data_IF_410650978301
#
_entry.id   IF_410650978301
#
_cell.length_a   1.000
_cell.length_b   1.000
_cell.length_c   1.000
_cell.angle_alpha   90.00
_cell.angle_beta   90.00
_cell.angle_gamma   90.00
#
_symmetry.space_group_name_H-M   'P 1'
#
loop_
_entity.id
_entity.type
_entity.pdbx_description
1 polymer ?
#
# COMPACT_ATOMS: atom_id res chain seq x y z
N UNK A 1 -2.60 -9.43 7.99
CA UNK A 1 -1.73 -8.47 7.24
C UNK A 1 -1.98 -7.99 5.97
N UNK A 2 -1.85 -6.34 6.11
CA UNK A 2 -2.25 -5.58 4.69
C UNK A 2 -0.94 -4.94 4.26
N UNK A 3 -1.01 -4.35 3.34
CA UNK A 3 -0.06 -3.36 2.40
C UNK A 3 -1.37 -1.95 2.42
N UNK A 4 -1.09 -1.35 3.34
CA UNK A 4 -2.00 -0.20 2.83
C UNK A 4 -0.99 1.28 1.87
N UNK A 5 -1.93 1.89 0.65
CA UNK A 5 -1.25 2.53 0.13
C UNK A 5 -1.00 4.03 0.88
N UNK A 6 -0.30 5.41 0.23
CA UNK A 6 -0.57 6.31 0.48
C UNK A 6 -1.96 7.04 0.63
N UNK A 7 -2.83 6.93 -0.41
CA UNK A 7 -4.11 7.17 -0.32
C UNK A 7 -4.90 6.77 0.97
N UNK A 8 -5.01 5.37 1.39
CA UNK A 8 -5.27 5.30 2.45
C UNK A 8 -4.89 6.17 3.66
N UNK A 9 -3.48 5.95 4.18
CA UNK A 9 -2.75 6.93 5.19
C UNK A 9 -3.49 8.23 4.76
N UNK A 10 -3.32 9.15 3.75
CA UNK A 10 -3.48 10.56 3.95
C UNK A 10 -5.41 10.52 4.28
N UNK A 11 -6.05 9.16 3.74
CA UNK A 11 -7.12 9.33 4.58
C UNK A 11 -7.55 9.23 5.79
N UNK A 12 -6.80 8.19 6.86
CA UNK A 12 -6.44 8.29 8.35
C UNK A 12 -6.45 9.58 8.38
N UNK A 13 -5.27 9.94 8.01
CA UNK A 13 -4.43 11.01 8.97
C UNK A 13 -5.06 12.55 8.44
N UNK A 14 -5.93 12.37 8.27
CA UNK A 14 -6.51 13.88 7.66
C UNK A 14 -8.18 13.70 8.54
N UNK A 15 -9.13 12.75 8.27
CA UNK A 15 -10.06 11.76 8.78
C UNK A 15 -10.39 11.23 9.72
N UNK A 16 -9.45 10.40 9.82
CA UNK A 16 -9.39 9.05 10.85
C UNK A 16 -10.37 7.83 9.62
N UNK A 17 -9.72 6.63 10.26
CA UNK A 17 -9.88 5.85 9.41
C UNK A 17 -10.41 4.32 10.24
N UNK A 18 -11.29 4.31 10.56
CA UNK A 18 -11.92 3.29 11.84
C UNK A 18 -10.97 1.59 11.74
N UNK A 19 -11.22 1.11 10.26
CA UNK A 19 -10.60 -0.10 9.51
C UNK A 19 -8.87 0.20 10.09
N UNK A 20 -8.32 1.02 9.14
CA UNK A 20 -7.16 0.95 9.29
C UNK A 20 -6.31 1.10 10.79
N UNK A 21 -7.18 1.89 11.72
CA UNK A 21 -6.84 2.06 13.90
C UNK A 21 -7.03 1.05 14.04
N UNK A 22 -7.62 -0.05 13.57
CA UNK A 22 -8.15 -1.58 13.87
C UNK A 22 -7.07 -2.33 13.57
N UNK A 23 -6.36 -2.10 12.57
CA UNK A 23 -5.26 -2.95 12.17
C UNK A 23 -4.19 -2.91 12.42
N UNK A 24 -4.29 -0.97 12.69
CA UNK A 24 -3.04 -1.12 13.30
C UNK A 24 -2.69 -1.52 15.26
N UNK A 25 -3.81 -1.26 15.58
CA UNK A 25 -3.48 -1.64 16.83
C UNK A 25 -3.32 -3.01 17.26
N UNK A 26 -3.85 -3.76 15.88
CA UNK A 26 -3.83 -5.59 16.18
C UNK A 26 -2.31 -5.80 15.52
N UNK A 27 -1.21 -4.57 15.16
CA UNK A 27 -0.29 -5.15 14.57
C UNK A 27 -0.26 -5.54 13.17
N UNK A 28 -1.37 -5.46 12.41
CA UNK A 28 -1.95 -5.96 10.99
C UNK A 28 -1.23 -5.04 9.94
N UNK A 29 -0.46 -4.34 10.01
CA UNK A 29 -0.49 -3.37 9.19
C UNK A 29 1.39 -3.70 8.10
N UNK A 30 1.53 -3.38 7.45
CA UNK A 30 2.81 -3.49 6.80
C UNK A 30 3.19 -1.77 6.63
N UNK A 31 4.30 -1.49 6.18
CA UNK A 31 4.79 0.05 4.99
C UNK A 31 5.52 -0.73 4.14
N UNK A 32 6.15 0.51 3.64
CA UNK A 32 6.99 0.47 2.73
C UNK A 32 7.83 1.35 2.10
N UNK A 33 9.16 1.61 2.25
CA UNK A 33 10.08 2.72 2.03
C UNK A 33 9.07 3.70 1.36
N UNK A 34 8.37 3.55 -0.20
CA UNK A 34 8.08 4.49 -1.21
C UNK A 34 6.84 4.82 -0.31
N UNK A 35 6.38 4.44 0.62
CA UNK A 35 4.85 5.15 1.31
C UNK A 35 5.19 6.17 2.16
N UNK A 36 6.43 5.59 2.99
CA UNK A 36 7.20 6.40 3.27
C UNK A 36 7.65 7.79 2.66
N UNK A 37 8.03 7.66 1.90
CA UNK A 37 8.30 8.49 0.86
C UNK A 37 7.57 9.41 0.46
N UNK A 38 6.68 8.84 -0.09
CA UNK A 38 5.33 9.48 -0.66
C UNK A 38 4.35 10.73 0.30
N UNK A 39 4.31 10.09 1.32
CA UNK A 39 3.94 10.71 2.93
C UNK A 39 4.68 12.23 3.37
N UNK A 40 6.17 11.57 2.84
CA UNK A 40 7.29 12.96 2.90
C UNK A 40 7.00 13.57 2.47
N UNK A 41 6.71 13.57 1.38
CA UNK A 41 6.88 14.64 0.05
C UNK A 41 5.12 15.62 0.22
N UNK A 42 4.13 14.92 1.25
CA UNK A 42 3.10 15.87 1.37
C UNK A 42 3.48 16.89 2.61
N UNK A 43 1.88 17.62 2.87
CA UNK A 43 1.99 18.34 3.54
C UNK A 43 1.26 17.87 5.47
N UNK A 44 2.80 17.10 6.00
CA UNK A 44 1.76 16.27 7.20
C UNK A 44 1.78 17.15 8.81
N UNK A 45 0.45 16.91 9.37
CA UNK A 45 0.43 17.97 10.97
C UNK A 45 1.43 16.12 11.56
N UNK A 46 1.80 17.40 12.61
CA UNK A 46 2.69 16.67 13.44
C UNK A 46 4.13 15.70 12.45
N UNK A 47 4.55 15.73 11.08
CA UNK A 47 5.37 15.35 10.54
C UNK A 47 6.43 14.77 10.92
N UNK A 48 7.26 15.21 11.73
CA UNK A 48 8.35 14.28 12.47
C UNK A 48 7.84 12.80 13.25
N UNK A 49 7.03 13.15 13.98
CA UNK A 49 6.34 11.86 14.99
C UNK A 49 5.53 10.58 13.63
N UNK A 50 4.88 11.15 12.99
CA UNK A 50 3.70 10.33 12.02
C UNK A 50 5.04 9.29 10.83
N UNK A 51 6.17 10.51 10.77
CA UNK A 51 7.60 9.53 9.86
C UNK A 51 8.49 8.92 10.55
N UNK A 52 8.40 9.13 12.01
CA UNK A 52 8.63 7.66 12.80
C UNK A 52 8.20 6.69 13.14
N UNK A 53 6.70 7.03 13.15
CA UNK A 53 5.70 6.03 13.56
C UNK A 53 5.23 4.99 12.33
N UNK A 54 6.18 5.68 11.14
CA UNK A 54 5.42 4.70 10.10
C UNK A 54 7.19 3.81 9.53
N UNK A 55 8.20 4.66 10.17
CA UNK A 55 9.29 3.97 9.97
C UNK A 55 9.56 2.20 10.75
N UNK A 56 8.62 2.50 11.66
CA UNK A 56 8.56 1.59 13.19
C UNK A 56 7.98 0.50 12.66
N UNK A 57 6.85 0.69 11.58
CA UNK A 57 6.09 -0.20 10.99
C UNK A 57 6.85 -1.34 10.76
N UNK A 58 6.73 -2.66 10.14
CA UNK A 58 6.97 -3.44 9.91
C UNK A 58 7.29 -3.15 8.35
N UNK A 59 7.91 -3.78 7.40
CA UNK A 59 8.13 -3.36 6.07
C UNK A 59 7.80 -4.38 4.90
N UNK A 60 7.19 -4.47 4.05
CA UNK A 60 6.53 -5.62 3.12
C UNK A 60 8.63 -5.70 2.27
N UNK A 61 8.08 -6.66 1.63
CA UNK A 61 9.43 -7.27 0.66
C UNK A 61 9.50 -6.18 -0.22
N UNK A 62 10.37 -5.16 -0.59
CA UNK A 62 10.60 -4.55 -1.71
C UNK A 62 11.12 -4.74 -2.89
N UNK A 63 10.13 -4.65 -4.09
CA UNK A 63 10.57 -5.61 -5.25
C UNK A 63 11.57 -4.92 -6.21
N UNK A 64 12.55 -5.84 -6.64
CA UNK A 64 13.72 -5.25 -7.71
C UNK A 64 12.90 -4.12 -9.06
N UNK A 65 13.89 -3.38 -9.12
CA UNK A 65 13.32 -2.99 -10.53
C UNK A 65 13.29 -3.52 -11.51
N UNK A 66 14.18 -4.89 -12.05
CA UNK A 66 13.96 -5.26 -12.91
C UNK A 66 12.53 -6.63 -12.95
N UNK A 67 12.55 -6.51 -11.27
CA UNK A 67 11.22 -7.54 -11.14
C UNK A 67 10.63 -7.11 -11.30
N UNK A 68 10.12 -5.54 -11.27
CA UNK A 68 8.47 -4.94 -11.43
C UNK A 68 8.63 -4.85 -13.17
N UNK A 69 9.70 -3.94 -13.53
CA UNK A 69 9.17 -4.25 -15.06
C UNK A 69 8.88 -5.55 -15.97
N UNK A 70 9.72 -6.96 -15.64
CA UNK A 70 8.64 -8.16 -15.97
C UNK A 70 7.10 -8.27 -15.33
N UNK A 71 7.23 -8.05 -13.86
CA UNK A 71 5.82 -7.80 -13.82
C UNK A 71 4.68 -7.48 -14.61
N UNK A 72 4.97 -6.01 -14.98
CA UNK A 72 4.54 -5.12 -15.92
C UNK A 72 4.27 -5.66 -16.96
N UNK A 73 5.34 -6.20 -17.93
CA UNK A 73 5.03 -6.94 -18.98
C UNK A 73 4.33 -8.47 -18.75
N UNK A 74 4.02 -9.36 -17.46
CA UNK A 74 3.74 -10.32 -17.88
C UNK A 74 2.27 -10.34 -17.27
N UNK A 75 1.90 -9.34 -16.72
CA UNK A 75 0.65 -8.88 -16.33
C UNK A 75 -0.04 -8.27 -17.30
N UNK A 76 0.34 -7.37 -18.21
CA UNK A 76 0.08 -6.27 -19.39
C UNK A 76 -0.30 -5.60 -18.45
N UNK A 77 0.30 -4.46 -17.31
CA UNK A 77 -0.08 -3.54 -16.50
C UNK A 77 -0.07 -1.64 -17.47
N UNK A 78 0.70 -2.21 -18.71
CA UNK A 78 0.75 -0.78 -19.38
C UNK A 78 -0.67 -0.35 -19.66
N UNK A 79 -0.63 1.26 -19.77
CA UNK A 79 -2.01 1.65 -20.23
C UNK A 79 -2.82 1.74 -19.12
N UNK A 80 -2.88 1.33 -18.12
CA UNK A 80 -4.31 0.71 -16.62
C UNK A 80 -4.20 2.36 -16.14
N UNK A 81 -3.11 3.69 -16.13
CA UNK A 81 -3.52 4.34 -15.67
C UNK A 81 -2.87 4.65 -13.88
N UNK A 82 -1.99 3.63 -13.56
CA UNK A 82 -1.52 3.70 -12.49
C UNK A 82 0.24 4.02 -12.92
N UNK A 83 1.01 4.42 -12.10
CA UNK A 83 2.08 4.56 -12.57
C UNK A 83 3.35 3.96 -11.53
N UNK A 84 4.58 3.44 -11.78
CA UNK A 84 5.30 3.04 -11.72
C UNK A 84 5.60 2.36 -9.84
N UNK A 85 5.33 3.86 -9.09
CA UNK A 85 5.30 3.39 -7.31
C UNK A 85 4.03 2.58 -7.55
N UNK A 86 3.17 2.73 -7.59
CA UNK A 86 2.10 1.92 -7.37
C UNK A 86 2.03 0.66 -8.13
N UNK A 87 2.74 0.30 -9.63
CA UNK A 87 3.11 -0.99 -9.85
C UNK A 87 4.02 -1.57 -8.55
N UNK A 88 5.07 -0.77 -8.24
CA UNK A 88 6.24 -1.14 -7.29
C UNK A 88 5.49 -1.69 -6.39
N UNK A 89 4.52 -1.14 -5.49
CA UNK A 89 3.66 -1.29 -4.15
C UNK A 89 2.76 -2.86 -4.50
N UNK A 90 2.38 -2.83 -5.37
CA UNK A 90 1.60 -4.07 -5.79
C UNK A 90 2.56 -5.26 -6.18
N UNK A 91 3.80 -5.07 -6.85
CA UNK A 91 4.40 -6.27 -6.70
C UNK A 91 5.10 -6.84 -5.39
N UNK A 92 5.33 -5.79 -4.71
CA UNK A 92 6.34 -5.79 -3.17
C UNK A 92 4.60 -6.61 -1.92
N UNK A 93 3.61 -6.19 -2.76
CA UNK A 93 2.44 -7.05 -1.68
C UNK A 93 2.28 -7.99 -2.45
N UNK A 94 2.66 -8.78 -3.55
CA UNK A 94 2.25 -9.80 -4.10
C UNK A 94 3.99 -11.07 -3.37
N UNK A 95 4.96 -10.41 -3.56
CA UNK A 95 6.16 -11.25 -3.29
C UNK A 95 5.84 -11.02 -1.45
N UNK A 96 5.53 -10.49 -0.67
CA UNK A 96 5.06 -10.48 0.74
C UNK A 96 3.94 -11.44 0.88
N UNK A 97 3.16 -11.88 0.07
CA UNK A 97 1.73 -12.50 0.00
C UNK A 97 0.84 -11.82 1.01
N UNK A 98 0.68 -10.77 0.81
CA UNK A 98 -0.52 -10.00 1.96
C UNK A 98 -1.05 -8.75 1.13
N UNK A 99 -2.73 -8.77 1.22
CA UNK A 99 -3.66 -8.17 0.56
C UNK A 99 -3.24 -6.55 0.34
N UNK A 100 -3.06 -5.77 -1.10
CA UNK A 100 -2.91 -4.73 -1.24
C UNK A 100 -4.30 -3.60 -0.75
N UNK A 101 -4.35 -2.46 -0.24
CA UNK A 101 -5.39 -2.05 0.22
C UNK A 101 -4.95 -0.81 -0.47
N UNK A 102 -5.76 0.08 -1.32
CA UNK A 102 -5.65 1.14 -1.76
C UNK A 102 -7.15 2.12 -1.81
N UNK A 103 -7.06 2.88 -2.00
CA UNK A 103 -8.71 4.15 -2.30
C UNK A 103 -8.47 4.38 -3.91
N UNK A 104 -7.56 4.53 -4.43
CA UNK A 104 -7.71 4.76 -6.23
C UNK A 104 -8.05 3.96 -6.34
N UNK A 105 -9.24 4.05 -7.45
CA UNK A 105 -10.26 3.00 -8.12
C UNK A 105 -9.46 2.46 -9.46
N UNK A 106 -8.58 2.92 -9.82
CA UNK A 106 -7.86 2.42 -11.00
C UNK A 106 -6.79 0.88 -10.40
N UNK A 107 -6.09 1.56 -9.31
CA UNK A 107 -5.35 0.94 -8.89
C UNK A 107 -6.31 -0.74 -8.42
N UNK A 108 -7.15 0.06 -7.34
CA UNK A 108 -8.08 -1.05 -6.70
C UNK A 108 -8.44 -2.05 -7.98
N UNK A 109 -8.80 -2.08 -9.21
CA UNK A 109 -9.13 -3.02 -9.85
C UNK A 109 -8.32 -3.71 -10.69
N UNK A 110 -6.71 -3.61 -10.39
CA UNK A 110 -5.49 -4.24 -10.83
C UNK A 110 -4.99 -5.14 -9.74
N UNK A 111 -5.24 -4.66 -8.41
CA UNK A 111 -4.87 -5.08 -7.25
C UNK A 111 -6.33 -6.21 -7.41
N UNK A 112 -7.32 -6.04 -7.48
CA UNK A 112 -8.62 -6.73 -7.78
C UNK A 112 -8.36 -8.33 -9.15
N UNK A 113 -7.97 -7.96 -9.97
CA UNK A 113 -7.68 -8.35 -11.22
C UNK A 113 -6.23 -9.51 -10.89
N UNK A 114 -5.42 -9.24 -9.69
CA UNK A 114 -4.37 -10.07 -9.32
C UNK A 114 -4.63 -10.97 -8.28
N UNK A 115 -6.10 -10.41 -7.54
CA UNK A 115 -6.60 -11.69 -6.55
C UNK A 115 -6.26 -10.91 -5.19
N UNK A 116 -5.22 -10.06 -5.15
CA UNK A 116 -4.75 -8.98 -3.65
C UNK A 116 -5.99 -8.30 -3.17
N UNK A 117 -6.45 -7.58 -3.93
CA UNK A 117 -7.38 -6.22 -3.25
C UNK A 117 -7.60 -6.71 -1.53
N UNK A 118 -7.51 -5.86 -1.08
CA UNK A 118 -7.94 -5.82 0.32
C UNK A 118 -9.39 -6.20 0.82
N UNK A 119 -10.62 -6.94 0.93
CA UNK A 119 -11.72 -6.65 1.01
C UNK A 119 -12.46 -6.49 2.34
N UNK A 120 -11.48 -5.54 3.54
CA UNK A 120 -12.12 -5.29 4.49
C UNK A 120 -12.20 -6.12 5.68
N UNK A 121 -11.80 -5.83 7.08
CA UNK A 121 -12.31 -6.75 8.11
C UNK A 121 -13.12 -7.80 7.96
N UNK A 122 -14.23 -7.77 7.68
CA UNK A 122 -15.86 -8.54 7.42
C UNK A 122 -15.53 -9.37 6.73
N UNK A 123 -14.32 -9.79 5.86
CA UNK A 123 -13.97 -10.79 4.91
C UNK A 123 -12.94 -11.62 5.24
N UNK A 124 -11.99 -11.30 6.30
CA UNK A 124 -11.01 -11.83 6.84
C UNK A 124 -10.74 -13.15 8.01
N UNK A 125 -11.98 -13.88 7.86
CA UNK A 125 -11.99 -14.79 8.55
C UNK A 125 -12.90 -15.91 8.40
#
# INVERSE_FOLDING_TARGET
MVLADASVWVSHLRDGNAELADLLHNGRVLCHPLIVGELACGNLKDRAVILSFLRLLPMSIEAEHEEVLSFIENNRLMGKGIGYVDVQLIASALLTGIPFWTLDKKLEQVADSLHIKFDGLAKNY
#
